data_IF_949954007294
#
_entry.id   IF_949954007294
#
_cell.length_a   1.000
_cell.length_b   1.000
_cell.length_c   1.000
_cell.angle_alpha   90.00
_cell.angle_beta   90.00
_cell.angle_gamma   90.00
#
_symmetry.space_group_name_H-M   'P 1'
#
loop_
_entity.id
_entity.type
_entity.pdbx_description
1 polymer ?
#
# COMPACT_ATOMS: atom_id res chain seq x y z
N UNK A 1 31.38 19.32 0.45
CA UNK A 1 31.21 17.83 0.21
C UNK A 1 31.79 17.26 1.48
N UNK A 2 32.74 17.66 2.15
CA UNK A 2 33.44 16.55 3.38
C UNK A 2 32.75 16.68 4.19
N UNK A 3 31.89 17.77 4.59
CA UNK A 3 31.17 18.10 5.87
C UNK A 3 29.90 16.82 6.27
N UNK A 4 29.31 16.82 4.73
CA UNK A 4 27.89 16.37 4.55
C UNK A 4 28.19 14.35 4.87
N UNK A 5 29.39 14.09 4.17
CA UNK A 5 29.66 13.30 4.35
C UNK A 5 30.09 12.75 5.79
N UNK A 6 30.83 13.45 6.34
CA UNK A 6 30.88 13.35 7.81
C UNK A 6 30.09 13.20 8.67
N UNK A 7 29.03 14.27 8.42
CA UNK A 7 27.38 14.35 8.90
C UNK A 7 26.53 12.93 8.42
N UNK A 8 26.64 12.29 7.55
CA UNK A 8 26.12 11.11 7.16
C UNK A 8 26.76 9.75 8.24
N UNK A 9 27.96 9.97 7.73
CA UNK A 9 28.76 8.63 9.22
C UNK A 9 28.38 9.02 10.54
N UNK A 10 28.61 10.30 10.91
CA UNK A 10 28.23 10.18 12.25
C UNK A 10 26.55 9.73 12.58
N UNK A 11 26.15 10.09 11.68
CA UNK A 11 24.15 9.48 11.64
C UNK A 11 23.76 8.00 11.63
N UNK A 12 24.69 7.51 10.85
CA UNK A 12 25.43 6.06 10.33
C UNK A 12 25.63 5.27 12.15
N UNK A 13 26.74 6.03 12.72
CA UNK A 13 27.50 5.22 13.42
C UNK A 13 26.24 5.16 15.06
N UNK A 14 25.57 6.35 15.15
CA UNK A 14 24.90 6.79 16.32
C UNK A 14 23.75 5.76 16.20
N UNK A 15 23.74 4.97 15.17
CA UNK A 15 22.25 4.18 15.23
C UNK A 15 22.87 2.77 16.05
N UNK A 16 23.64 2.33 15.72
CA UNK A 16 24.54 0.85 16.04
C UNK A 16 24.67 1.04 17.60
N UNK A 17 24.54 2.07 18.19
CA UNK A 17 24.90 1.64 19.89
C UNK A 17 23.50 1.68 20.63
N UNK A 18 22.33 1.93 19.79
CA UNK A 18 20.92 1.87 20.37
C UNK A 18 20.44 0.23 20.22
N UNK A 19 21.04 -0.18 19.53
CA UNK A 19 20.49 -2.28 18.97
C UNK A 19 20.52 -2.96 20.36
N UNK A 20 20.12 -2.89 21.33
CA UNK A 20 20.35 -3.53 22.89
C UNK A 20 18.80 -4.37 21.67
N UNK A 21 18.74 -5.51 21.97
CA UNK A 21 17.70 -7.18 21.97
C UNK A 21 16.10 -6.57 21.76
N UNK A 22 16.02 -5.72 20.60
CA UNK A 22 14.51 -5.51 19.90
C UNK A 22 15.02 -5.60 18.56
N UNK A 23 13.86 -7.10 18.36
CA UNK A 23 13.73 -7.41 16.69
C UNK A 23 13.40 -5.84 16.00
N UNK A 24 14.34 -5.08 14.68
CA UNK A 24 14.13 -3.80 14.64
C UNK A 24 13.23 -3.95 12.64
N UNK A 25 12.91 -4.98 12.63
CA UNK A 25 12.69 -5.61 11.10
C UNK A 25 11.02 -5.95 11.29
N UNK A 26 10.32 -5.32 10.62
CA UNK A 26 8.85 -6.16 10.61
C UNK A 26 8.58 -6.78 8.91
N UNK A 27 7.85 -7.70 9.09
CA UNK A 27 7.35 -8.33 7.57
C UNK A 27 5.55 -7.62 7.52
N UNK A 28 5.10 -7.28 6.77
CA UNK A 28 3.80 -7.00 6.32
C UNK A 28 2.76 -7.62 5.14
N UNK A 29 2.05 -8.36 5.99
CA UNK A 29 1.10 -8.84 4.49
C UNK A 29 -0.50 -8.33 4.57
N UNK A 30 -0.73 -7.87 3.17
CA UNK A 30 -2.13 -7.37 3.21
C UNK A 30 -2.49 -8.22 1.80
N UNK A 31 -3.68 -7.83 2.47
CA UNK A 31 -4.70 -8.32 1.24
C UNK A 31 -5.97 -6.88 0.83
N UNK A 32 -6.43 -7.09 -0.10
CA UNK A 32 -6.82 -5.61 -0.42
C UNK A 32 -8.10 -6.07 -1.64
N UNK A 33 -9.21 -5.07 -1.43
CA UNK A 33 -10.29 -5.57 -1.99
C UNK A 33 -10.58 -3.87 -2.65
N UNK A 34 -10.16 -4.15 -4.19
CA UNK A 34 -10.43 -2.72 -5.04
C UNK A 34 -12.09 -2.19 -5.29
N UNK A 35 -12.34 -1.10 -5.63
CA UNK A 35 -13.31 -1.09 -5.96
C UNK A 35 -13.35 0.35 -7.06
N UNK A 36 -14.23 -0.20 -7.86
CA UNK A 36 -14.45 1.09 -9.43
C UNK A 36 -15.81 1.90 -9.20
N UNK A 37 -15.72 3.07 -9.84
CA UNK A 37 -17.50 3.87 -10.26
C UNK A 37 -17.76 2.64 -11.23
N UNK A 38 -19.69 2.76 -10.13
CA UNK A 38 -20.62 2.15 -10.67
C UNK A 38 -20.88 2.78 -11.93
N UNK A 39 -20.93 1.91 -12.96
CA UNK A 39 -21.13 3.12 -14.57
C UNK A 39 -22.42 3.56 -14.26
N UNK A 40 -23.25 2.44 -13.74
CA UNK A 40 -24.83 2.93 -13.71
C UNK A 40 -25.28 3.48 -12.38
N UNK A 41 -24.55 4.21 -11.81
CA UNK A 41 -24.51 5.29 -10.22
C UNK A 41 -25.69 6.04 -10.33
N UNK A 42 -26.64 5.46 -9.29
CA UNK A 42 -27.82 6.61 -9.15
C UNK A 42 -29.00 6.22 -10.50
N UNK A 43 -29.17 5.43 -11.09
CA UNK A 43 -29.81 4.73 -11.98
C UNK A 43 -30.71 3.80 -11.16
N UNK A 44 -31.99 3.62 -10.90
CA UNK A 44 -32.98 2.74 -10.41
C UNK A 44 -32.84 2.21 -11.23
N UNK A 45 -32.36 -0.05 -10.59
CA UNK A 45 -32.74 -0.82 -11.21
C UNK A 45 -33.66 -1.38 -11.38
N UNK A 46 -33.92 -2.00 -12.56
CA UNK A 46 -35.47 -2.24 -13.51
C UNK A 46 -35.89 -3.44 -12.34
N UNK A 47 -34.79 -4.31 -11.66
CA UNK A 47 -35.04 -5.71 -11.34
C UNK A 47 -35.49 -5.36 -9.94
N UNK A 48 -35.27 -4.56 -8.98
CA UNK A 48 -34.86 -4.38 -7.34
C UNK A 48 -35.79 -3.07 -7.16
N UNK A 49 -35.82 -2.57 -7.78
CA UNK A 49 -36.57 -0.56 -7.88
C UNK A 49 -35.53 -0.08 -7.04
N UNK A 50 -33.97 -0.41 -6.78
CA UNK A 50 -33.17 0.36 -5.98
C UNK A 50 -32.29 1.02 -6.90
N UNK A 51 -31.44 2.34 -5.94
CA UNK A 51 -30.83 2.86 -6.71
C UNK A 51 -29.81 2.03 -6.50
N UNK A 52 -28.95 2.43 -7.62
CA UNK A 52 -27.34 1.41 -7.79
C UNK A 52 -26.48 1.99 -6.75
N UNK A 53 -25.60 1.39 -6.32
CA UNK A 53 -24.66 1.63 -5.74
C UNK A 53 -23.48 2.21 -6.38
N UNK A 54 -22.49 3.72 -5.28
CA UNK A 54 -21.65 4.27 -5.91
C UNK A 54 -20.79 3.59 -6.39
N UNK A 55 -20.27 2.27 -5.63
CA UNK A 55 -18.90 1.71 -6.18
C UNK A 55 -19.16 -0.01 -6.07
N UNK A 56 -18.76 -0.38 -7.16
CA UNK A 56 -18.37 -2.08 -7.19
C UNK A 56 -17.42 -2.46 -6.98
N UNK A 57 -17.38 -3.94 -6.07
CA UNK A 57 -15.80 -4.66 -6.45
C UNK A 57 -15.53 -4.76 -7.63
N UNK A 58 -14.02 -4.46 -8.18
CA UNK A 58 -13.32 -4.31 -9.22
C UNK A 58 -11.54 -5.48 -9.29
N UNK A 59 -11.79 -6.19 -7.93
CA UNK A 59 -10.56 -6.64 -8.03
C UNK A 59 -9.93 -6.90 -6.56
N UNK A 60 -8.95 -7.53 -6.49
CA UNK A 60 -8.33 -8.03 -5.47
C UNK A 60 -6.90 -8.13 -5.46
N UNK A 61 -6.07 -7.98 -4.69
CA UNK A 61 -4.71 -7.53 -4.39
C UNK A 61 -4.16 -8.37 -2.84
N UNK A 62 -2.93 -8.90 -3.03
CA UNK A 62 -2.16 -9.05 -2.24
C UNK A 62 -0.99 -9.02 -2.25
N UNK A 63 -0.22 -8.38 -0.99
CA UNK A 63 1.24 -7.71 -1.40
C UNK A 63 1.68 -7.96 0.13
N UNK A 64 3.09 -8.57 0.03
CA UNK A 64 4.37 -8.81 1.01
C UNK A 64 5.33 -7.91 1.02
N UNK A 65 5.91 -7.20 2.28
CA UNK A 65 6.69 -6.43 2.68
C UNK A 65 7.60 -6.91 3.61
N UNK A 66 8.29 -6.60 3.56
CA UNK A 66 10.09 -6.90 4.75
C UNK A 66 11.06 -5.49 4.50
N UNK A 67 11.05 -5.25 5.96
CA UNK A 67 11.59 -4.06 6.14
C UNK A 67 12.00 -3.46 7.65
N UNK A 68 12.25 -2.56 8.50
CA UNK A 68 12.95 -1.78 9.42
C UNK A 68 12.17 -0.71 9.92
N UNK A 69 12.03 -0.91 11.25
CA UNK A 69 11.14 -0.18 11.56
C UNK A 69 11.72 0.74 13.65
N UNK A 70 11.43 1.58 13.39
CA UNK A 70 11.65 2.30 15.39
C UNK A 70 10.54 2.35 15.96
N UNK A 71 10.78 1.54 17.42
CA UNK A 71 9.35 1.48 18.45
C UNK A 71 7.97 1.07 17.64
N UNK A 72 7.90 0.37 16.26
CA UNK A 72 6.47 0.17 15.69
C UNK A 72 5.54 1.70 15.05
N UNK A 73 6.68 2.77 15.43
CA UNK A 73 6.32 3.83 14.57
C UNK A 73 6.75 4.32 13.29
N UNK A 74 7.29 4.19 12.96
CA UNK A 74 8.20 5.00 11.75
C UNK A 74 8.98 3.38 11.16
N UNK A 75 8.69 3.16 9.85
CA UNK A 75 8.98 2.18 9.27
C UNK A 75 9.43 2.29 8.21
N UNK A 76 10.36 1.62 7.23
CA UNK A 76 10.61 1.98 5.93
C UNK A 76 11.12 0.14 5.51
N UNK A 77 10.52 -0.26 4.31
CA UNK A 77 10.55 -1.68 3.65
C UNK A 77 10.80 -1.43 2.28
N UNK A 78 10.76 -3.03 1.58
CA UNK A 78 10.19 -3.20 0.11
C UNK A 78 9.36 -3.98 0.11
N UNK A 79 8.37 -3.82 -0.68
CA UNK A 79 7.25 -4.61 -0.39
C UNK A 79 6.66 -5.01 -2.17
N UNK A 80 6.43 -6.35 -2.41
CA UNK A 80 5.72 -6.37 -3.58
C UNK A 80 4.81 -7.21 -3.61
N UNK A 81 3.79 -7.67 -4.82
CA UNK A 81 2.50 -8.00 -4.56
C UNK A 81 1.96 -8.36 -5.71
N UNK A 82 0.64 -8.72 -6.05
CA UNK A 82 -0.36 -8.81 -7.19
C UNK A 82 -1.31 -8.41 -6.85
N UNK A 83 -2.06 -7.36 -8.08
CA UNK A 83 -3.56 -6.81 -7.85
C UNK A 83 -4.08 -7.36 -9.07
N UNK A 84 -5.14 -7.99 -8.69
CA UNK A 84 -6.29 -8.63 -9.89
C UNK A 84 -6.92 -7.31 -10.02
N UNK A 85 -7.30 -6.57 -11.39
CA UNK A 85 -8.58 -5.83 -11.97
C UNK A 85 -9.15 -6.43 -12.74
N UNK A 86 -10.37 -6.50 -12.48
CA UNK A 86 -11.16 -7.68 -12.76
C UNK A 86 -11.90 -6.71 -14.15
N UNK A 87 -12.22 -5.51 -13.91
CA UNK A 87 -12.94 -4.89 -15.32
C UNK A 87 -11.76 -4.92 -16.50
N UNK A 88 -10.60 -4.41 -16.36
CA UNK A 88 -9.16 -4.68 -17.40
C UNK A 88 -9.11 -5.83 -17.82
N UNK A 89 -9.42 -6.72 -16.93
CA UNK A 89 -8.86 -8.18 -17.24
C UNK A 89 -7.18 -8.20 -16.89
N UNK A 90 -6.50 -7.18 -15.83
CA UNK A 90 -5.28 -7.35 -15.79
C UNK A 90 -4.86 -7.60 -14.52
N UNK A 91 -3.89 -8.23 -14.41
CA UNK A 91 -3.45 -8.49 -13.21
C UNK A 91 -1.69 -7.76 -13.39
N UNK A 92 -1.33 -6.97 -11.73
CA UNK A 92 -0.33 -6.29 -12.21
C UNK A 92 0.53 -6.73 -10.58
N UNK A 93 2.08 -6.31 -11.08
CA UNK A 93 3.50 -7.27 -10.27
C UNK A 93 3.89 -5.69 -9.77
N UNK A 94 3.56 -4.95 -8.65
CA UNK A 94 4.34 -3.60 -8.24
C UNK A 94 5.18 -4.65 -7.43
N UNK A 95 6.63 -3.74 -7.22
CA UNK A 95 7.73 -3.35 -6.50
C UNK A 95 7.99 -2.23 -6.08
N UNK A 96 7.79 -1.73 -4.70
CA UNK A 96 7.95 -0.57 -4.32
C UNK A 96 8.85 -0.57 -3.07
N UNK A 97 9.10 0.86 -2.89
CA UNK A 97 9.60 1.46 -1.16
C UNK A 97 8.54 1.63 -0.17
N UNK A 98 8.06 1.11 0.62
CA UNK A 98 7.17 1.50 1.68
C UNK A 98 7.89 2.47 3.09
N UNK A 99 7.50 3.35 3.10
CA UNK A 99 7.23 4.59 4.23
C UNK A 99 5.98 4.37 4.86
N UNK A 100 6.16 4.14 6.52
CA UNK A 100 5.22 3.71 7.57
C UNK A 100 5.25 4.80 8.55
N UNK A 101 4.25 5.36 9.63
CA UNK A 101 4.24 6.45 9.83
C UNK A 101 3.04 5.84 11.05
N UNK A 102 2.89 5.47 12.19
CA UNK A 102 2.03 4.84 13.00
C UNK A 102 2.40 5.58 14.11
N UNK A 103 1.67 6.96 14.25
CA UNK A 103 1.83 7.48 15.76
C UNK A 103 0.50 6.60 16.87
N UNK A 104 0.77 6.59 18.07
CA UNK A 104 -0.26 5.95 18.80
C UNK A 104 -1.21 6.98 18.86
N UNK A 105 -2.93 6.58 18.69
CA UNK A 105 -3.53 7.59 19.72
C UNK A 105 -4.51 7.14 20.54
N UNK A 106 -4.22 6.00 21.22
CA UNK A 106 -4.66 5.41 22.44
C UNK A 106 -3.77 4.40 22.88
N UNK A 107 -4.37 4.02 24.19
CA UNK A 107 -3.74 2.75 24.63
C UNK A 107 -3.02 1.37 23.54
N UNK A 108 -3.81 1.30 23.15
CA UNK A 108 -4.00 -0.11 22.11
C UNK A 108 -4.46 0.35 20.24
N UNK A 109 -4.07 1.14 19.86
CA UNK A 109 -4.80 1.94 18.84
C UNK A 109 -3.49 2.97 18.13
N UNK A 110 -3.42 2.63 16.97
CA UNK A 110 -2.15 3.60 16.08
C UNK A 110 -3.26 4.02 14.64
N UNK A 111 -3.08 5.46 14.99
CA UNK A 111 -3.23 5.76 13.15
C UNK A 111 -1.98 5.58 12.10
N UNK A 112 -2.32 4.71 11.13
CA UNK A 112 -0.79 4.36 10.20
C UNK A 112 -1.26 4.86 8.82
N UNK A 113 -0.41 5.81 8.61
CA UNK A 113 -0.09 6.34 7.06
C UNK A 113 0.93 5.31 6.40
N UNK A 114 0.89 5.21 5.18
CA UNK A 114 2.15 4.42 4.51
C UNK A 114 1.99 4.95 3.14
N UNK A 115 2.95 5.83 2.72
CA UNK A 115 3.43 6.23 1.28
C UNK A 115 4.29 5.02 0.81
N UNK A 116 3.88 4.69 -0.51
CA UNK A 116 4.76 3.78 -1.31
C UNK A 116 5.74 4.58 -2.57
N UNK A 117 6.32 4.02 -3.13
CA UNK A 117 6.94 4.68 -4.52
C UNK A 117 7.71 3.54 -5.05
N UNK A 118 7.07 2.64 -6.67
CA UNK A 118 8.21 1.77 -7.11
C UNK A 118 7.68 2.04 -8.81
N UNK A 119 7.93 0.81 -9.08
CA UNK A 119 7.61 -0.06 -10.17
C UNK A 119 6.07 -0.50 -10.46
N UNK A 120 5.57 -1.01 -11.46
CA UNK A 120 4.49 -1.77 -11.90
C UNK A 120 4.63 -2.40 -12.83
N UNK A 121 4.39 -3.72 -13.39
CA UNK A 121 4.81 -4.68 -14.63
C UNK A 121 3.12 -5.10 -14.25
N UNK A 122 2.58 -5.30 -15.55
CA UNK A 122 1.67 -5.63 -15.98
C UNK A 122 1.65 -6.94 -16.84
N UNK A 123 1.24 -7.75 -16.07
CA UNK A 123 1.77 -9.10 -16.59
C UNK A 123 0.64 -9.82 -17.63
N UNK A 124 1.56 -10.61 -18.76
CA UNK A 124 0.29 -11.26 -19.34
C UNK A 124 0.21 -9.73 -20.62
N UNK A 125 0.53 -8.97 -20.65
CA UNK A 125 0.36 -7.56 -21.33
C UNK A 125 1.69 -7.21 -22.46
N UNK A 126 2.44 -7.87 -22.27
CA UNK A 126 3.93 -7.33 -22.90
C UNK A 126 4.46 -6.72 -22.16
N UNK A 127 5.74 -6.00 -22.57
CA UNK A 127 6.70 -5.09 -21.66
C UNK A 127 5.62 -3.99 -21.37
N UNK A 128 4.77 -3.77 -20.73
CA UNK A 128 3.90 -2.39 -20.42
C UNK A 128 4.53 -2.97 -18.94
N UNK A 129 5.47 -1.87 -17.88
CA UNK A 129 5.77 -1.28 -17.44
C UNK A 129 5.91 0.59 -16.90
N UNK A 130 5.61 0.52 -15.90
CA UNK A 130 5.11 2.09 -15.19
C UNK A 130 5.60 2.09 -13.80
N UNK A 131 5.62 3.78 -13.31
CA UNK A 131 5.42 3.99 -12.07
C UNK A 131 4.39 3.35 -10.89
N UNK A 132 4.79 2.96 -9.81
CA UNK A 132 3.71 3.03 -8.91
C UNK A 132 3.94 4.00 -7.52
N UNK A 133 2.47 4.53 -7.56
CA UNK A 133 2.09 5.51 -6.30
C UNK A 133 1.36 4.33 -5.48
N UNK A 134 1.27 4.64 -4.16
CA UNK A 134 0.40 4.09 -3.07
C UNK A 134 0.85 5.16 -1.98
N UNK A 135 -0.78 5.47 -2.07
CA UNK A 135 -0.84 6.13 -0.43
C UNK A 135 -2.23 5.71 0.42
N UNK A 136 -1.82 5.39 1.59
CA UNK A 136 -2.41 4.17 2.16
C UNK A 136 -2.99 5.00 4.18
N UNK A 137 -4.18 4.67 4.28
CA UNK A 137 -4.34 5.72 5.79
C UNK A 137 -5.48 4.02 6.44
N UNK A 138 -4.70 3.89 7.96
CA UNK A 138 -5.74 3.36 8.63
C UNK A 138 -5.55 3.16 10.34
N UNK A 139 -6.19 2.25 10.72
CA UNK A 139 -6.41 1.88 12.20
C UNK A 139 -5.80 0.77 12.60
N UNK A 140 -4.18 0.50 13.29
CA UNK A 140 -3.61 -0.70 13.80
C UNK A 140 -4.23 -1.04 15.10
N UNK A 141 -4.28 -2.06 15.28
CA UNK A 141 -4.52 -2.92 16.59
C UNK A 141 -3.80 -3.03 17.12
N UNK A 142 -4.10 -3.54 19.18
CA UNK A 142 -2.96 -3.96 19.90
C UNK A 142 -2.20 -5.59 19.21
N UNK A 143 -3.36 -6.30 18.17
CA UNK A 143 -2.54 -7.90 17.65
C UNK A 143 -1.94 -7.12 16.08
N UNK A 144 -1.25 -6.23 15.97
CA UNK A 144 -1.05 -5.90 14.87
C UNK A 144 -1.74 -5.75 13.70
N UNK A 145 -2.71 -6.30 13.54
CA UNK A 145 -3.75 -6.20 13.09
C UNK A 145 -4.10 -4.56 11.95
N UNK A 146 -3.94 -3.98 11.00
CA UNK A 146 -4.45 -2.66 10.06
C UNK A 146 -5.35 -3.59 9.24
N UNK A 147 -6.45 -2.24 9.96
CA UNK A 147 -7.57 -1.78 8.89
C UNK A 147 -7.06 -0.81 7.83
N UNK A 148 -7.52 -1.03 6.72
CA UNK A 148 -6.83 0.91 6.14
C UNK A 148 -8.09 0.95 4.67
N UNK A 149 -7.65 1.84 4.31
CA UNK A 149 -7.74 2.59 2.46
C UNK A 149 -6.60 2.98 2.10
N UNK A 150 -6.79 2.26 0.80
CA UNK A 150 -5.51 2.58 0.30
C UNK A 150 -5.75 3.21 -1.44
N UNK A 151 -4.98 4.13 -2.00
CA UNK A 151 -5.35 4.45 -3.08
C UNK A 151 -3.70 4.12 -4.15
N UNK A 152 -4.30 3.69 -5.19
CA UNK A 152 -3.32 3.28 -5.81
C UNK A 152 -3.54 3.76 -7.39
N UNK A 153 -1.96 4.28 -7.64
CA UNK A 153 -1.86 5.14 -8.94
C UNK A 153 -0.62 4.24 -10.30
N UNK A 154 -1.05 3.89 -11.00
CA UNK A 154 -0.09 2.80 -11.82
C UNK A 154 0.14 3.82 -13.32
N UNK A 155 1.25 4.50 -13.95
CA UNK A 155 1.99 5.12 -14.98
C UNK A 155 2.07 4.30 -16.08
N UNK A 156 0.82 3.31 -16.42
CA UNK A 156 1.02 2.66 -18.26
C UNK A 156 -0.04 2.58 -18.76
N UNK A 157 -0.57 2.74 -19.70
CA UNK A 157 -1.39 3.14 -20.86
C UNK A 157 -2.12 2.01 -21.02
N UNK A 158 -3.53 1.81 -20.65
CA UNK A 158 -4.41 0.63 -20.48
C UNK A 158 -5.60 1.50 -21.22
N UNK A 159 -6.23 0.83 -22.10
CA UNK A 159 -7.50 1.22 -23.14
C UNK A 159 -7.53 2.66 -23.31
N UNK A 160 -6.36 2.77 -23.87
CA UNK A 160 -6.41 4.70 -24.34
C UNK A 160 -6.10 5.39 -22.91
N UNK A 161 -6.61 5.20 -22.09
CA UNK A 161 -6.32 5.79 -21.19
C UNK A 161 -4.21 5.61 -20.38
N UNK A 162 -4.00 7.00 -19.96
CA UNK A 162 -2.75 6.96 -19.78
C UNK A 162 -2.28 6.59 -18.22
N UNK A 163 -3.20 6.84 -17.65
CA UNK A 163 -2.81 6.60 -16.33
C UNK A 163 -4.49 5.30 -15.48
N UNK A 164 -3.86 4.64 -14.79
CA UNK A 164 -4.99 3.51 -13.84
C UNK A 164 -4.54 3.94 -12.21
N UNK A 165 -5.53 3.09 -11.69
CA UNK A 165 -6.12 3.27 -10.33
C UNK A 165 -6.93 2.97 -9.86
N UNK A 166 -7.17 2.83 -8.47
CA UNK A 166 -8.00 2.05 -8.11
C UNK A 166 -8.10 2.45 -6.39
N UNK A 167 -9.28 2.86 -5.64
CA UNK A 167 -9.49 2.78 -4.47
C UNK A 167 -9.43 1.42 -3.99
N UNK A 168 -9.11 1.13 -2.38
CA UNK A 168 -8.97 -0.30 -2.45
C UNK A 168 -9.68 -0.32 -0.84
N UNK A 169 -10.22 -1.02 -0.13
CA UNK A 169 -9.96 -1.73 1.46
C UNK A 169 -9.15 -2.60 1.59
N UNK A 170 -8.76 -2.70 2.62
CA UNK A 170 -7.76 -3.71 2.94
C UNK A 170 -7.42 -3.97 4.75
N UNK A 171 -6.71 -5.05 4.76
CA UNK A 171 -6.23 -5.89 6.05
C UNK A 171 -4.77 -6.05 5.63
N UNK A 172 -4.35 -6.11 7.10
CA UNK A 172 -2.74 -6.59 7.13
C UNK A 172 -2.29 -6.99 7.94
N UNK A 173 -1.57 -8.05 8.31
CA UNK A 173 -1.02 -8.75 9.39
C UNK A 173 0.11 -7.90 9.65
N UNK A 174 0.74 -7.33 10.45
CA UNK A 174 2.42 -6.92 10.60
C UNK A 174 2.63 -8.24 11.81
N UNK A 175 4.27 -8.16 11.66
CA UNK A 175 4.87 -8.91 12.89
C UNK A 175 6.21 -8.38 12.53
N UNK A 176 6.62 -7.91 14.11
CA UNK A 176 7.42 -6.58 14.28
C UNK A 176 8.76 -7.82 14.79
#
# INVERSE_FOLDING_TARGET
>A
MKLLNSLLFLLLFSGSLLAQDKKITYTQFDITLAFAKNPNSGEINRYDNEKESWFIPDGIGTKLGYGIHYKKWVGLGIHSGLNWDWSNKLVVAPIFANFRLSPKIGEETRITLQLALGKAIALGRGELTGEYKKLSLGLQSSDDILLFIEINHYDFPINNQRDSGNISLGISLISF
#
